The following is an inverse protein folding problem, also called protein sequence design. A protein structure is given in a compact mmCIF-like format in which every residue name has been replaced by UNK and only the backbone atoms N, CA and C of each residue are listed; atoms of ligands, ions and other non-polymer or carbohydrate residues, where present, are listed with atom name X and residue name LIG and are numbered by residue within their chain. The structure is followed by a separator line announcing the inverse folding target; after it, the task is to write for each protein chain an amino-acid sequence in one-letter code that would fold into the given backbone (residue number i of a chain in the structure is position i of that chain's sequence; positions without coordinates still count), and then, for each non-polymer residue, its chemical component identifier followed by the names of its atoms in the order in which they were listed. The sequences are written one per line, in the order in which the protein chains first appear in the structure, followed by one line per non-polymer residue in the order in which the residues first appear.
data_IF_028557881069
#
_entry.id   IF_028557881069
#
_cell.length_a   1.000
_cell.length_b   1.000
_cell.length_c   1.000
_cell.angle_alpha   90.00
_cell.angle_beta   90.00
_cell.angle_gamma   90.00
#
_symmetry.space_group_name_H-M   'P 1'
#
loop_
_entity.id
_entity.type
_entity.pdbx_description
1 polymer ?
#
# COMPACT_ATOMS: atom_id res chain seq x y z
N UNK A 1 3.89 11.97 8.38
CA UNK A 1 5.04 10.80 8.73
C UNK A 1 5.41 10.21 7.86
N UNK A 2 6.26 9.67 7.23
CA UNK A 2 6.66 9.25 5.96
C UNK A 2 6.47 7.93 5.95
N UNK A 3 5.16 7.32 5.31
CA UNK A 3 5.34 6.16 4.83
C UNK A 3 6.05 5.38 3.94
N UNK A 4 6.12 4.29 4.03
CA UNK A 4 7.01 3.30 3.49
C UNK A 4 5.90 1.69 2.80
N UNK A 5 6.26 1.51 1.53
CA UNK A 5 5.31 0.80 1.33
C UNK A 5 6.05 -0.50 0.42
N UNK A 6 5.95 -1.86 0.39
CA UNK A 6 6.23 -3.06 -0.64
C UNK A 6 5.13 -3.91 -0.88
N UNK A 7 5.24 -3.75 -1.92
CA UNK A 7 4.09 -4.59 -3.09
C UNK A 7 4.79 -5.93 -3.40
N UNK A 8 4.29 -6.93 -3.03
CA UNK A 8 4.88 -8.58 -3.72
C UNK A 8 3.30 -9.10 -4.27
N UNK A 9 4.27 -9.71 -5.58
CA UNK A 9 3.02 -10.43 -5.90
C UNK A 9 3.90 -11.54 -5.93
N UNK A 10 2.87 -12.62 -6.61
CA UNK A 10 3.15 -13.98 -6.52
C UNK A 10 3.70 -14.58 -7.51
N UNK A 11 3.68 -14.09 -8.89
CA UNK A 11 4.17 -14.54 -10.04
C UNK A 11 5.90 -13.29 -10.46
N UNK A 12 5.24 -12.23 -10.31
CA UNK A 12 5.93 -11.20 -11.00
C UNK A 12 7.07 -10.41 -9.92
N UNK A 13 6.97 -11.25 -8.69
CA UNK A 13 7.78 -10.24 -7.35
C UNK A 13 7.89 -9.45 -7.26
N UNK A 14 8.65 -8.61 -6.40
CA UNK A 14 8.10 -7.57 -5.79
C UNK A 14 7.69 -6.44 -6.90
N UNK A 15 7.05 -5.73 -6.86
CA UNK A 15 6.29 -4.28 -8.08
C UNK A 15 7.30 -3.25 -7.28
N UNK A 16 7.68 -2.88 -6.48
CA UNK A 16 8.23 -1.72 -5.88
C UNK A 16 9.57 -1.87 -5.80
N UNK A 17 9.91 -2.71 -6.77
CA UNK A 17 11.30 -3.13 -6.82
C UNK A 17 12.13 -2.25 -6.89
N UNK A 18 13.45 -1.68 -6.15
CA UNK A 18 14.46 -0.81 -5.93
C UNK A 18 13.64 0.74 -6.43
N UNK A 19 12.77 0.83 -5.89
CA UNK A 19 11.69 2.45 -5.98
C UNK A 19 12.29 3.20 -5.09
N UNK A 20 12.67 2.25 -3.96
CA UNK A 20 13.41 3.37 -2.77
C UNK A 20 15.55 3.63 -2.82
N UNK A 21 15.68 3.32 -4.08
CA UNK A 21 17.06 3.17 -4.52
C UNK A 21 17.12 4.91 -5.13
N UNK A 22 18.53 4.61 -5.20
CA UNK A 22 18.77 6.55 -5.19
C UNK A 22 19.06 6.51 -7.01
N UNK A 23 19.12 5.74 -7.76
CA UNK A 23 18.34 5.47 -8.99
C UNK A 23 17.31 5.66 -8.98
N UNK A 24 16.31 5.42 -8.79
CA UNK A 24 14.80 5.37 -8.53
C UNK A 24 14.30 6.82 -8.41
N UNK A 25 14.52 6.76 -6.64
CA UNK A 25 14.05 7.46 -6.39
C UNK A 25 14.70 9.22 -6.22
N UNK A 26 16.04 9.11 -5.89
CA UNK A 26 16.95 10.27 -6.19
C UNK A 26 17.06 10.73 -4.90
N UNK A 27 16.78 12.09 -4.58
CA UNK A 27 16.88 12.98 -3.37
C UNK A 27 15.46 12.21 -2.49
N UNK A 28 14.56 11.53 -2.87
CA UNK A 28 13.55 11.04 -2.35
C UNK A 28 13.90 9.63 -1.57
N UNK A 29 15.03 8.98 -1.80
CA UNK A 29 15.49 8.06 -1.46
C UNK A 29 15.68 7.03 -0.48
N UNK A 30 14.96 5.84 -0.03
CA UNK A 30 15.25 5.18 2.08
C UNK A 30 15.94 4.11 1.08
N UNK A 31 17.20 4.02 1.61
CA UNK A 31 18.07 2.92 1.64
C UNK A 31 18.26 2.04 3.01
N UNK A 32 17.53 2.93 4.04
CA UNK A 32 17.74 2.81 5.74
C UNK A 32 17.17 1.36 6.23
N UNK A 33 18.08 0.67 7.03
CA UNK A 33 17.44 -0.28 7.57
C UNK A 33 16.24 0.51 8.45
N UNK A 34 15.40 -0.38 9.66
CA UNK A 34 14.85 -1.80 8.67
C UNK A 34 14.80 -2.41 7.16
N UNK A 35 14.62 -1.47 6.62
CA UNK A 35 13.73 -1.23 5.36
C UNK A 35 14.47 -1.32 4.24
N UNK A 36 14.69 -2.15 3.03
CA UNK A 36 14.94 -2.26 1.86
C UNK A 36 14.89 -1.29 0.85
N UNK A 37 15.88 -1.24 -0.12
CA UNK A 37 15.38 -0.15 -1.19
C UNK A 37 14.01 -0.51 -1.97
N UNK A 38 13.40 -1.92 -1.52
CA UNK A 38 12.30 -2.09 -2.18
C UNK A 38 10.81 -1.63 -1.79
N UNK A 39 11.08 -0.46 -0.99
CA UNK A 39 10.44 -0.05 -0.05
C UNK A 39 10.10 1.68 -0.78
N UNK A 40 8.71 1.52 -1.21
CA UNK A 40 8.25 2.90 -2.33
C UNK A 40 8.13 3.49 -0.71
N UNK A 41 8.54 5.34 -1.17
CA UNK A 41 7.77 6.11 -0.32
C UNK A 41 6.85 6.65 -1.47
N UNK A 42 5.57 6.29 -0.32
CA UNK A 42 3.76 6.84 -0.85
C UNK A 42 3.47 8.39 -0.48
N UNK A 43 3.03 8.90 -0.96
CA UNK A 43 1.98 10.04 -0.87
C UNK A 43 0.93 9.90 0.03
N UNK A 44 0.49 9.00 0.16
CA UNK A 44 -0.98 8.58 0.72
C UNK A 44 -1.08 7.21 0.88
N UNK A 45 -2.31 6.77 1.34
CA UNK A 45 -2.31 5.27 1.71
C UNK A 45 -3.98 5.62 2.79
N UNK A 46 -4.52 4.30 2.56
CA UNK A 46 -6.12 4.00 3.40
C UNK A 46 -6.19 2.65 3.36
N UNK A 47 -7.01 2.47 4.29
CA UNK A 47 -8.00 1.47 3.58
C UNK A 47 -9.80 1.67 4.64
N UNK A 48 -10.36 0.72 3.98
CA UNK A 48 -12.08 0.68 4.51
C UNK A 48 -12.55 -0.54 4.21
N UNK A 49 -13.66 -0.80 5.15
CA UNK A 49 -14.22 -1.78 4.96
C UNK A 49 -15.77 -1.95 4.48
N UNK A 50 -16.43 -2.12 4.14
CA UNK A 50 -17.75 -2.40 3.48
C UNK A 50 -18.11 -3.50 3.73
N UNK A 51 -19.20 -3.18 4.93
CA UNK A 51 -20.17 -4.59 5.07
C UNK A 51 -21.11 -4.22 4.17
N UNK A 52 -21.43 -4.83 2.93
CA UNK A 52 -22.83 -4.84 2.29
C UNK A 52 -24.36 -4.66 3.38
N UNK A 53 -24.86 -3.86 3.62
CA UNK A 53 -26.15 -3.45 4.44
C UNK A 53 -27.44 -3.89 3.58
N UNK A 54 -28.12 -4.77 4.12
CA UNK A 54 -29.18 -5.41 4.00
C UNK A 54 -29.91 -4.53 4.70
N UNK A 55 -30.49 -3.45 4.08
CA UNK A 55 -31.35 -1.78 4.76
C UNK A 55 -32.68 -2.55 5.66
N UNK A 56 -33.31 -3.77 4.99
CA UNK A 56 -34.45 -4.67 5.40
C UNK A 56 -33.69 -5.10 7.08
N UNK A 57 -32.85 -5.08 7.78
CA UNK A 57 -32.33 -5.77 9.18
C UNK A 57 -31.82 -4.92 9.81
N UNK A 58 -32.61 -4.40 10.52
CA UNK A 58 -32.48 -3.20 11.67
C UNK A 58 -31.95 -4.31 13.19
N UNK A 59 -30.36 -3.45 13.13
CA UNK A 59 -29.71 -3.91 14.70
C UNK A 59 -29.43 -5.42 14.89
N UNK A 60 -29.52 -5.93 13.76
CA UNK A 60 -29.61 -7.64 14.10
C UNK A 60 -27.67 -8.39 14.31
N UNK A 61 -27.54 -9.09 14.45
CA UNK A 61 -26.24 -9.71 14.46
C UNK A 61 -25.51 -9.99 13.00
N UNK A 62 -24.46 -9.26 12.92
CA UNK A 62 -23.62 -8.67 11.40
C UNK A 62 -22.68 -9.98 11.49
N UNK A 63 -22.46 -10.56 12.32
CA UNK A 63 -21.48 -11.99 12.44
C UNK A 63 -21.15 -13.05 11.43
N UNK A 64 -22.22 -13.24 10.11
CA UNK A 64 -22.06 -13.51 8.91
C UNK A 64 -21.97 -13.11 7.66
N UNK A 65 -21.92 -11.03 8.17
CA UNK A 65 -22.01 -10.48 6.69
C UNK A 65 -20.56 -10.77 5.40
N UNK A 66 -21.09 -10.54 4.41
CA UNK A 66 -19.12 -10.11 4.08
C UNK A 66 -18.65 -8.80 4.50
N UNK A 67 -17.16 -8.79 4.55
CA UNK A 67 -16.72 -7.95 4.75
C UNK A 67 -15.45 -7.71 3.95
N UNK A 68 -15.78 -6.78 2.57
CA UNK A 68 -15.08 -6.44 1.77
C UNK A 68 -14.09 -4.98 2.19
N UNK A 69 -12.82 -5.97 2.30
CA UNK A 69 -11.93 -4.71 2.27
C UNK A 69 -11.54 -3.63 1.05
N UNK A 70 -11.80 -2.60 0.96
CA UNK A 70 -10.93 -2.06 -0.29
C UNK A 70 -9.28 -0.82 0.77
N UNK A 71 -7.96 -1.31 -0.40
CA UNK A 71 -6.88 -0.37 0.41
C UNK A 71 -6.68 -0.09 -1.12
N UNK A 72 -5.98 1.33 -0.73
CA UNK A 72 -5.88 2.49 -1.72
C UNK A 72 -3.86 2.74 -1.44
N UNK A 73 -3.22 2.92 -2.38
CA UNK A 73 -1.90 3.44 -2.07
C UNK A 73 -2.23 4.09 -3.19
N UNK A 74 -1.43 5.59 -2.90
CA UNK A 74 -1.02 6.81 -3.87
C UNK A 74 0.80 6.92 -3.59
N UNK A 75 1.42 6.31 -4.93
CA UNK A 75 2.74 6.29 -5.13
C UNK A 75 3.10 7.62 -5.98
N UNK A 76 4.37 7.54 -6.13
CA UNK A 76 5.15 8.24 -7.44
C UNK A 76 5.02 7.39 -8.63
N UNK A 77 4.44 7.88 -9.64
CA UNK A 77 4.74 7.25 -10.93
C UNK A 77 6.23 7.02 -11.29
N UNK A 78 6.74 6.52 -10.63
CA UNK A 78 8.02 5.39 -11.23
C UNK A 78 7.74 4.19 -12.06
N UNK A 79 8.70 4.92 -13.50
CA UNK A 79 7.91 4.12 -14.36
C UNK A 79 8.19 2.32 -13.97
N UNK A 80 9.14 1.80 -13.10
CA UNK A 80 9.05 0.07 -12.65
C UNK A 80 7.43 -0.14 -12.44
N UNK A 81 7.13 0.53 -11.43
CA UNK A 81 5.78 0.49 -10.57
C UNK A 81 4.67 -0.01 -11.77
N UNK A 82 4.77 1.44 -12.53
CA UNK A 82 3.51 0.70 -13.82
C UNK A 82 3.84 -0.43 -14.77
N UNK A 83 4.72 -0.49 -15.18
CA UNK A 83 4.91 -1.62 -16.26
C UNK A 83 4.56 -2.99 -15.34
N UNK A 84 5.10 -3.12 -13.93
CA UNK A 84 4.95 -4.32 -13.25
C UNK A 84 3.57 -4.63 -12.63
N UNK A 85 2.55 -3.84 -12.37
CA UNK A 85 1.30 -3.69 -12.48
C UNK A 85 0.68 -3.71 -13.30
N UNK A 86 0.74 -3.93 -14.72
CA UNK A 86 0.17 -4.17 -16.07
C UNK A 86 0.26 -5.60 -16.13
N UNK A 87 1.35 -6.12 -15.83
CA UNK A 87 1.36 -7.40 -15.86
C UNK A 87 1.07 -8.24 -15.37
N UNK A 88 0.83 -7.58 -13.97
CA UNK A 88 0.15 -8.32 -13.16
C UNK A 88 -1.51 -8.23 -13.26
N UNK A 89 -1.86 -7.32 -13.35
CA UNK A 89 -3.54 -7.11 -14.03
C UNK A 89 -3.50 -7.83 -15.54
N UNK A 90 -2.69 -7.84 -16.45
CA UNK A 90 -2.91 -8.69 -17.84
C UNK A 90 -2.60 -10.12 -17.41
N UNK A 91 -1.87 -10.65 -16.53
CA UNK A 91 -1.64 -12.07 -16.03
C UNK A 91 -2.23 -12.83 -14.67
N UNK A 92 -3.35 -11.87 -14.80
CA UNK A 92 -4.45 -12.32 -13.72
C UNK A 92 -3.56 -12.71 -12.24
N UNK A 93 -2.54 -12.48 -12.02
CA UNK A 93 -2.03 -12.59 -10.98
C UNK A 93 -2.26 -11.37 -9.42
N UNK A 94 -2.30 -12.48 -8.25
CA UNK A 94 -2.23 -12.10 -6.96
C UNK A 94 -1.42 -11.32 -6.50
N UNK A 95 -1.47 -10.21 -5.35
CA UNK A 95 -0.82 -9.38 -4.65
C UNK A 95 -0.91 -10.46 -3.39
N UNK A 96 0.80 -11.06 -3.01
CA UNK A 96 0.89 -12.16 -2.10
C UNK A 96 0.84 -10.95 -0.74
N UNK A 97 1.44 -9.72 -0.75
CA UNK A 97 1.21 -8.97 0.31
C UNK A 97 1.53 -7.89 -0.23
N UNK A 98 0.78 -7.03 0.70
CA UNK A 98 1.18 -5.22 0.83
C UNK A 98 1.55 -4.67 2.19
N UNK A 99 3.16 -4.31 3.18
CA UNK A 99 3.78 -4.01 3.54
C UNK A 99 3.56 -2.64 4.01
N UNK A 100 3.08 -2.20 4.64
CA UNK A 100 2.97 -0.80 4.74
C UNK A 100 3.75 -0.58 6.35
N UNK A 101 4.65 0.56 5.98
CA UNK A 101 5.40 1.04 7.56
C UNK A 101 5.71 2.33 7.18
N UNK A 102 5.04 3.10 8.37
CA UNK A 102 5.17 4.55 8.94
C UNK A 102 6.78 4.77 9.82
N UNK A 103 7.44 4.88 9.35
CA UNK A 103 8.38 5.30 10.21
C UNK A 103 8.94 6.92 10.83
N UNK A 104 9.17 6.91 11.62
CA UNK A 104 10.59 8.69 12.00
C UNK A 104 11.99 8.30 10.98
N UNK A 105 11.68 8.83 10.11
CA UNK A 105 13.43 8.71 9.72
C UNK A 105 14.54 9.57 10.54
N UNK A 106 15.81 8.59 10.64
CA UNK A 106 17.11 8.81 11.12
C UNK A 106 17.77 10.23 10.38
N UNK A 107 18.26 10.67 11.46
CA UNK A 107 19.63 11.28 11.01
C UNK A 107 20.36 10.72 10.06
N UNK A 108 21.50 11.23 9.05
CA UNK A 108 21.98 10.64 8.40
C UNK A 108 22.84 9.83 9.05
N UNK A 109 23.02 8.88 8.68
CA UNK A 109 23.68 7.35 9.15
C UNK A 109 23.01 6.55 10.39
N UNK A 110 21.81 6.99 10.72
CA UNK A 110 21.08 6.07 11.77
C UNK A 110 20.11 5.20 10.96
N UNK A 111 19.14 4.43 11.87
CA UNK A 111 18.44 3.91 11.70
C UNK A 111 16.96 4.09 11.63
N UNK A 112 15.94 3.81 10.15
CA UNK A 112 15.23 4.48 10.57
C UNK A 112 13.92 3.48 11.91
N UNK A 113 13.26 4.18 13.13
CA UNK A 113 12.29 3.78 13.78
C UNK A 113 11.33 4.17 13.31
N UNK A 114 10.42 2.23 13.19
CA UNK A 114 9.36 2.11 12.49
C UNK A 114 8.21 2.37 13.90
N UNK A 115 7.08 3.02 13.73
CA UNK A 115 6.20 3.07 14.61
C UNK A 115 5.18 2.52 14.10
N UNK A 116 4.95 2.34 12.74
CA UNK A 116 3.52 0.91 12.85
C UNK A 116 4.02 0.31 11.18
N UNK A 117 3.49 -0.85 11.46
CA UNK A 117 3.66 -1.60 10.44
C UNK A 117 2.28 -2.73 10.08
N UNK A 118 1.47 -2.57 9.31
CA UNK A 118 0.63 -3.02 8.66
C UNK A 118 1.36 -4.07 7.33
N UNK A 119 0.23 -5.50 7.47
CA UNK A 119 0.67 -6.02 6.13
C UNK A 119 -0.84 -6.40 5.85
N UNK A 120 -1.11 -6.63 4.36
CA UNK A 120 -2.24 -6.62 3.20
C UNK A 120 -2.09 -8.10 2.69
N UNK A 121 -2.49 -9.16 3.07
CA UNK A 121 -2.13 -10.19 2.17
C UNK A 121 -3.16 -11.19 1.92
N UNK A 122 -2.97 -12.15 0.63
CA UNK A 122 -3.78 -12.00 -0.61
C UNK A 122 -4.74 -11.69 -1.16
N UNK A 123 -4.37 -11.07 -1.98
CA UNK A 123 -5.32 -9.58 -2.38
C UNK A 123 -5.27 -9.73 -3.62
N UNK A 124 -5.64 -8.85 -4.97
CA UNK A 124 -5.59 -8.23 -6.08
C UNK A 124 -6.03 -7.22 -6.12
N UNK A 125 -5.26 -6.79 -7.49
CA UNK A 125 -5.21 -5.11 -7.49
C UNK A 125 -6.74 -4.99 -8.42
N UNK A 126 -7.27 -4.02 -7.78
CA UNK A 126 -8.82 -4.17 -8.22
C UNK A 126 -8.94 -2.98 -9.11
N UNK A 127 -7.82 -2.04 -9.24
CA UNK A 127 -8.11 -0.50 -9.93
C UNK A 127 -6.37 -0.03 -10.36
N UNK A 128 -6.09 0.73 -11.48
CA UNK A 128 -5.13 1.51 -11.63
C UNK A 128 -5.42 2.87 -12.40
N UNK A 129 -5.22 4.25 -11.57
CA UNK A 129 -5.33 5.14 -12.30
C UNK A 129 -4.38 5.68 -11.90
N UNK A 130 -3.99 6.89 -12.99
CA UNK A 130 -2.86 7.99 -12.90
C UNK A 130 -3.46 8.84 -12.96
N UNK A 131 -2.84 9.82 -11.63
CA UNK A 131 -3.74 11.52 -11.54
C UNK A 131 -1.87 12.31 -11.83
N UNK A 132 -2.22 13.40 -12.38
CA UNK A 132 -1.40 14.29 -13.00
C UNK A 132 -1.67 15.66 -11.83
N UNK A 133 -0.88 16.12 -11.23
CA UNK A 133 -0.95 17.41 -10.30
C UNK A 133 -1.41 18.40 -11.17
N UNK A 134 -1.95 19.20 -10.61
CA UNK A 134 -2.14 20.68 -11.23
C UNK A 134 -0.87 21.56 -11.69
N UNK A 135 -1.18 21.70 -13.02
CA UNK A 135 -0.41 22.62 -13.72
C UNK A 135 0.04 23.82 -13.28
N UNK A 136 -1.10 24.56 -12.58
CA UNK A 136 -1.05 25.58 -12.14
C UNK A 136 -0.98 25.80 -10.79
N UNK A 137 -0.50 25.23 -10.33
CA UNK A 137 0.06 24.80 -8.48
C UNK A 137 1.64 24.91 -8.96
N UNK A 138 2.33 25.34 -8.10
CA UNK A 138 4.00 25.17 -8.60
C UNK A 138 3.91 24.37 -7.36
N UNK A 139 3.40 23.63 -6.03
CA UNK A 139 3.83 22.67 -5.58
C UNK A 139 3.26 20.65 -6.36
N UNK A 140 2.42 21.57 -7.30
CA UNK A 140 2.09 19.84 -7.71
C UNK A 140 2.40 19.52 -9.25
N UNK A 141 2.80 20.90 -9.85
CA UNK A 141 3.33 21.16 -11.51
C UNK A 141 4.34 19.61 -11.28
N UNK A 142 4.30 19.08 -12.35
CA UNK A 142 4.92 18.08 -12.71
C UNK A 142 5.63 17.10 -11.93
N UNK A 143 4.11 16.33 -11.05
CA UNK A 143 4.30 15.31 -10.42
C UNK A 143 3.02 14.28 -10.70
N UNK A 144 3.28 13.44 -11.10
CA UNK A 144 2.54 12.26 -11.31
C UNK A 144 2.69 10.92 -10.20
N UNK A 145 1.32 10.41 -9.87
CA UNK A 145 1.05 10.17 -8.66
C UNK A 145 -0.02 8.62 -9.82
N UNK A 146 0.62 7.73 -9.05
CA UNK A 146 -0.40 5.98 -9.42
C UNK A 146 -1.02 5.83 -8.37
N UNK A 147 -2.21 5.81 -8.41
CA UNK A 147 -3.21 5.29 -7.23
C UNK A 147 -3.49 3.70 -7.52
N UNK A 148 -3.27 2.98 -6.84
CA UNK A 148 -3.27 1.10 -6.70
C UNK A 148 -4.37 1.14 -5.90
N UNK A 149 -5.66 0.52 -6.33
CA UNK A 149 -6.52 -0.23 -5.37
C UNK A 149 -6.77 -1.27 -5.55
N UNK A 150 -7.02 -2.10 -4.09
CA UNK A 150 -6.68 -3.46 -4.06
C UNK A 150 -8.00 -3.87 -3.07
N UNK A 151 -7.87 -5.29 -2.83
CA UNK A 151 -8.69 -6.08 -1.85
C UNK A 151 -7.63 -6.95 -1.11
N UNK A 152 -7.71 -7.50 -0.18
CA UNK A 152 -7.12 -8.32 0.64
C UNK A 152 -7.57 -9.36 1.41
N UNK A 153 -7.18 -10.44 1.93
CA UNK A 153 -8.22 -11.35 2.59
C UNK A 153 -7.74 -11.53 3.74
N UNK A 154 -6.21 -10.80 4.60
CA UNK A 154 -5.97 -11.13 5.24
C UNK A 154 -5.25 -9.53 6.04
N UNK A 155 -5.49 -8.90 7.23
CA UNK A 155 -4.91 -7.57 7.57
C UNK A 155 -4.62 -7.82 8.59
N UNK A 156 -3.28 -7.53 9.22
CA UNK A 156 -2.94 -7.54 10.11
C UNK A 156 -1.81 -5.75 10.51
N UNK A 157 -2.34 -5.81 11.36
CA UNK A 157 -1.70 -3.91 12.06
C UNK A 157 -0.79 -4.06 13.57
N UNK A 158 0.16 -3.70 13.27
CA UNK A 158 0.86 -3.72 14.39
C UNK A 158 1.31 -2.40 14.89
N UNK A 159 0.88 -1.03 16.01
CA UNK A 159 1.23 -0.25 16.20
C UNK A 159 1.94 0.08 17.53
N UNK A 160 3.54 0.20 17.35
CA UNK A 160 4.50 0.04 18.53
C UNK A 160 5.08 1.63 18.99
N UNK A 161 3.54 2.58 19.28
CA UNK A 161 3.68 3.74 19.14
C UNK A 161 3.13 3.83 20.94
N UNK A 162 1.97 3.34 20.32
CA UNK A 162 0.46 3.12 21.62
C UNK A 162 0.59 1.32 21.74
N UNK A 163 1.16 0.04 21.66
CA UNK A 163 1.63 -1.23 21.70
C UNK A 163 0.36 -1.71 21.54
N UNK A 164 -0.36 -1.68 20.08
CA UNK A 164 -1.88 -2.04 20.07
C UNK A 164 -1.65 -3.00 18.75
N UNK A 165 -2.13 -4.39 18.66
CA UNK A 165 -2.49 -5.17 17.23
C UNK A 165 -3.53 -5.64 17.27
N UNK A 166 -4.32 -5.50 15.75
CA UNK A 166 -5.12 -5.67 15.17
C UNK A 166 -4.71 -6.63 13.87
N UNK A 167 -5.87 -7.64 14.03
CA UNK A 167 -5.97 -9.07 12.50
C UNK A 167 -7.39 -9.22 12.31
N UNK A 168 -7.86 -9.16 10.96
CA UNK A 168 -9.13 -9.14 10.60
C UNK A 168 -8.93 -10.00 9.43
N UNK A 169 -9.31 -11.28 8.80
CA UNK A 169 -9.89 -11.57 7.98
C UNK A 169 -11.43 -11.01 7.19
N UNK A 170 -10.98 -11.39 6.16
CA UNK A 170 -11.96 -10.12 4.82
C UNK A 170 -12.64 -11.12 4.52
N UNK A 171 -13.82 -11.15 3.77
CA UNK A 171 -14.31 -12.85 3.11
C UNK A 171 -14.12 -12.10 1.19
N UNK A 172 -12.54 -11.41 0.83
CA UNK A 172 -12.28 -11.23 -0.62
C UNK A 172 -12.12 -12.42 -1.10
N UNK A 173 -11.47 -13.50 -0.35
CA UNK A 173 -11.30 -15.36 -0.54
C UNK A 173 -12.57 -15.67 -1.39
N UNK A 174 -12.92 -15.69 -2.46
CA UNK A 174 -12.62 -16.21 -3.80
C UNK A 174 -13.43 -16.07 -5.14
#
# INVERSE_FOLDING_TARGET
MPVLIKIDSDKFGTITQKTGSKEVAGRNSNTTAPLSEDYCLTFDWGYEFKQPHNDSFGAADHSQASLESEVFVKVPMYHSISALLLNVMAGKDNIKELSVYEVDRAPTGGQNKVNMHASFKDGIVTDLVLEQGDQRDAKEKGRGQLVIRMKFQTIDIDDKVINVSGHLDTTNAS
#
